data_IF_698840572237
#
_entry.id   IF_698840572237
#
_cell.length_a   1.000
_cell.length_b   1.000
_cell.length_c   1.000
_cell.angle_alpha   90.00
_cell.angle_beta   90.00
_cell.angle_gamma   90.00
#
_symmetry.space_group_name_H-M   'P 1'
#
loop_
_entity.id
_entity.type
_entity.pdbx_description
1 polymer ?
#
# COMPACT_ATOMS: atom_id res chain seq x y z
N UNK A 1 18.78 1.23 3.84
CA UNK A 1 17.94 2.09 4.90
C UNK A 1 16.88 2.72 3.71
N UNK A 2 15.24 1.63 4.53
CA UNK A 2 13.81 2.29 3.53
C UNK A 2 13.27 3.59 4.16
N UNK A 3 12.54 4.71 2.71
CA UNK A 3 12.34 5.67 3.50
C UNK A 3 10.87 5.44 3.72
N UNK A 4 10.60 3.99 3.91
CA UNK A 4 9.21 3.56 4.52
C UNK A 4 9.19 1.64 5.46
N UNK A 5 8.37 2.03 5.95
CA UNK A 5 8.63 0.77 7.35
C UNK A 5 7.61 -0.18 6.56
N UNK A 6 8.16 -1.33 6.57
CA UNK A 6 7.21 -2.62 6.68
C UNK A 6 8.03 -3.81 7.08
N UNK A 7 6.75 -4.54 8.33
CA UNK A 7 6.62 -5.80 8.57
C UNK A 7 6.36 -6.91 7.78
N UNK A 8 7.20 -7.64 7.42
CA UNK A 8 6.30 -8.63 7.01
C UNK A 8 5.92 -9.89 7.91
N UNK A 9 4.99 -10.21 7.37
CA UNK A 9 3.99 -11.20 8.25
C UNK A 9 4.17 -12.76 7.57
N UNK A 10 4.07 -13.80 7.89
CA UNK A 10 3.65 -14.96 7.52
C UNK A 10 2.69 -15.27 7.07
N UNK A 11 2.00 -15.66 6.04
CA UNK A 11 0.87 -16.47 5.38
C UNK A 11 0.27 -15.15 4.43
N UNK A 12 0.94 -14.29 4.20
CA UNK A 12 -0.19 -13.26 3.54
C UNK A 12 1.14 -13.29 2.06
N UNK A 13 0.93 -12.72 0.97
CA UNK A 13 1.24 -12.35 -0.31
C UNK A 13 2.49 -11.46 0.25
N UNK A 14 4.17 -11.63 -0.06
CA UNK A 14 4.78 -10.81 0.13
C UNK A 14 4.69 -9.52 -0.80
N UNK A 15 4.09 -9.48 -1.86
CA UNK A 15 4.39 -8.78 -2.49
C UNK A 15 2.97 -7.51 -2.32
N UNK A 16 2.18 -8.08 -1.78
CA UNK A 16 0.92 -7.26 -1.68
C UNK A 16 0.89 -6.46 0.02
N UNK A 17 1.82 -7.15 0.82
CA UNK A 17 2.60 -6.59 1.85
C UNK A 17 3.41 -5.69 1.49
N UNK A 18 4.24 -5.21 0.88
CA UNK A 18 5.60 -4.52 0.63
C UNK A 18 4.39 -3.22 -0.23
N UNK A 19 3.54 -3.58 -1.34
CA UNK A 19 2.54 -2.10 -1.97
C UNK A 19 1.48 -1.87 -0.86
N UNK A 20 1.02 -2.62 -0.31
CA UNK A 20 0.31 -1.94 1.53
C UNK A 20 0.77 -0.77 1.83
N UNK A 21 2.11 -1.35 2.00
CA UNK A 21 3.50 -0.46 2.88
C UNK A 21 3.92 1.23 2.18
N UNK A 22 4.04 0.79 0.61
CA UNK A 22 4.36 1.71 0.03
C UNK A 22 3.60 2.72 0.14
N UNK A 23 1.98 2.17 -0.61
CA UNK A 23 0.92 3.15 -0.13
C UNK A 23 0.46 3.80 0.77
N UNK A 24 0.53 3.08 1.85
CA UNK A 24 0.23 3.42 3.54
C UNK A 24 0.97 5.26 3.64
N UNK A 25 2.45 4.77 2.88
CA UNK A 25 3.66 5.67 3.13
C UNK A 25 3.63 6.91 2.64
N UNK A 26 3.19 6.56 0.93
CA UNK A 26 2.49 7.97 0.03
C UNK A 26 1.43 8.57 0.81
N UNK A 27 0.15 7.97 1.15
CA UNK A 27 -1.22 8.40 1.68
C UNK A 27 -0.86 9.78 2.50
N UNK A 28 -0.30 8.78 3.47
CA UNK A 28 -0.04 9.74 4.77
C UNK A 28 1.08 10.56 4.88
N UNK A 29 1.76 11.02 4.07
CA UNK A 29 2.80 11.75 3.54
C UNK A 29 3.93 11.43 3.80
N UNK A 30 4.40 10.73 4.68
CA UNK A 30 5.69 10.07 4.81
C UNK A 30 6.59 9.92 3.62
N UNK A 31 5.98 9.48 2.74
CA UNK A 31 6.98 9.66 1.09
C UNK A 31 6.01 10.80 0.86
N UNK A 32 6.78 11.68 0.01
CA UNK A 32 6.55 12.55 -0.60
C UNK A 32 6.32 12.88 -2.40
N UNK A 33 5.53 13.99 -2.78
CA UNK A 33 5.65 13.76 -4.56
C UNK A 33 7.08 14.29 -4.57
N UNK A 34 7.77 13.61 -5.80
CA UNK A 34 8.99 13.79 -5.84
C UNK A 34 10.42 13.16 -5.38
N UNK A 35 9.76 12.68 -4.22
CA UNK A 35 11.46 11.96 -3.61
C UNK A 35 11.60 10.78 -4.49
N UNK A 36 12.62 10.14 -4.16
CA UNK A 36 13.15 8.80 -5.25
C UNK A 36 12.70 7.78 -4.45
N UNK A 37 12.51 6.66 -5.19
CA UNK A 37 11.96 5.53 -4.28
C UNK A 37 13.51 4.76 -4.80
N UNK A 38 13.57 3.89 -3.29
CA UNK A 38 14.57 3.05 -4.06
C UNK A 38 14.63 2.20 -5.23
N UNK A 39 15.62 1.88 -5.90
CA UNK A 39 16.10 1.28 -6.78
C UNK A 39 15.47 -0.37 -6.80
N UNK A 40 14.76 -1.21 -7.57
CA UNK A 40 14.12 -2.49 -7.78
C UNK A 40 15.43 -3.59 -6.66
N UNK A 41 17.67 -3.39 -7.24
CA UNK A 41 17.93 -3.59 -6.38
C UNK A 41 17.88 -3.57 -5.09
N UNK A 42 18.27 -2.30 -4.82
CA UNK A 42 17.76 -1.96 -3.28
C UNK A 42 16.82 -2.33 -2.06
N UNK A 43 15.99 -2.39 -3.03
CA UNK A 43 14.36 -2.80 -2.52
C UNK A 43 14.92 -4.60 -2.47
N UNK A 44 15.16 -4.90 -3.25
CA UNK A 44 15.16 -6.40 -3.08
C UNK A 44 16.47 -7.10 -2.02
N UNK A 45 17.25 -5.91 -1.90
CA UNK A 45 18.33 -6.38 -0.94
C UNK A 45 18.17 -5.89 0.53
N UNK A 46 16.96 -4.66 0.67
CA UNK A 46 16.83 -4.22 2.03
C UNK A 46 15.89 -5.26 2.51
N UNK A 47 14.64 -5.73 1.75
CA UNK A 47 13.85 -6.20 2.36
C UNK A 47 13.74 -8.08 2.12
N UNK A 48 15.29 -8.31 1.44
CA UNK A 48 15.54 -9.50 1.60
C UNK A 48 14.26 -10.84 0.67
N UNK A 49 13.81 -10.13 -0.46
CA UNK A 49 13.10 -10.20 -1.64
C UNK A 49 13.23 -11.16 -2.62
N UNK A 50 12.81 -11.56 -3.45
CA UNK A 50 13.39 -11.62 -4.93
C UNK A 50 13.23 -10.66 -5.57
N UNK A 51 14.31 -10.74 -6.52
CA UNK A 51 14.05 -9.15 -7.59
C UNK A 51 12.73 -8.90 -8.39
N UNK A 52 12.62 -10.20 -8.52
CA UNK A 52 11.69 -10.43 -9.80
C UNK A 52 10.06 -9.63 -8.93
N UNK A 53 10.14 -10.25 -7.63
CA UNK A 53 8.49 -9.70 -6.61
C UNK A 53 8.94 -8.46 -6.47
N UNK A 54 9.95 -7.22 -6.26
CA UNK A 54 10.24 -6.11 -5.80
C UNK A 54 10.05 -5.44 -7.32
N UNK A 55 10.48 -5.87 -8.60
CA UNK A 55 9.92 -5.88 -9.72
C UNK A 55 8.52 -5.45 -10.03
N UNK A 56 7.69 -6.37 -9.48
CA UNK A 56 6.31 -6.69 -9.46
C UNK A 56 5.45 -5.47 -8.57
N UNK A 57 6.22 -5.01 -7.26
CA UNK A 57 5.70 -4.26 -6.44
C UNK A 57 6.00 -2.73 -6.98
N UNK A 58 6.99 -2.40 -7.70
CA UNK A 58 7.23 -1.29 -8.71
C UNK A 58 6.27 -0.98 -9.42
N UNK A 59 6.17 -1.96 -10.48
CA UNK A 59 5.00 -2.09 -11.53
C UNK A 59 3.71 -2.24 -11.15
N UNK A 60 3.42 -2.21 -10.00
CA UNK A 60 1.89 -2.19 -9.29
C UNK A 60 1.68 -1.00 -9.26
N UNK A 61 3.12 -0.67 -8.35
CA UNK A 61 2.57 0.73 -7.97
C UNK A 61 2.73 2.33 -8.89
N UNK A 62 3.49 1.88 -9.77
CA UNK A 62 3.35 2.73 -10.94
C UNK A 62 2.33 2.85 -11.65
N UNK A 63 1.52 1.35 -11.96
CA UNK A 63 0.24 1.36 -12.46
C UNK A 63 -0.94 2.03 -11.50
N UNK A 64 -0.98 2.22 -10.38
CA UNK A 64 -2.03 3.03 -9.29
C UNK A 64 -1.86 4.29 -9.18
N UNK A 65 -0.74 4.71 -10.21
CA UNK A 65 -0.32 5.82 -10.03
C UNK A 65 0.40 6.63 -8.86
N UNK A 66 1.01 5.79 -7.88
CA UNK A 66 1.86 5.86 -6.74
C UNK A 66 3.07 6.50 -6.44
N UNK A 67 3.82 6.35 -8.27
CA UNK A 67 5.17 6.24 -8.40
C UNK A 67 5.32 6.54 -9.57
N UNK A 68 6.54 6.89 -10.04
CA UNK A 68 6.71 7.13 -11.42
C UNK A 68 8.18 6.86 -12.09
N UNK A 69 8.12 6.24 -13.07
CA UNK A 69 9.46 6.01 -13.73
C UNK A 69 9.75 6.92 -14.62
N UNK A 70 10.93 7.90 -14.31
CA UNK A 70 11.51 8.75 -14.94
C UNK A 70 12.95 8.14 -15.69
N UNK A 71 12.64 8.57 -17.25
CA UNK A 71 14.28 8.20 -17.96
C UNK A 71 15.38 9.61 -17.49
N UNK A 72 15.99 8.76 -16.54
CA UNK A 72 17.89 9.22 -16.43
C UNK A 72 17.68 9.38 -15.11
N UNK A 73 16.48 9.42 -14.43
CA UNK A 73 16.58 10.04 -12.75
C UNK A 73 16.37 8.59 -12.03
N UNK A 74 15.29 7.82 -12.61
CA UNK A 74 14.94 6.49 -11.71
C UNK A 74 13.35 6.78 -11.27
N UNK A 75 12.92 5.59 -10.37
CA UNK A 75 11.97 6.00 -10.10
C UNK A 75 11.47 6.97 -8.94
N UNK A 76 10.58 7.60 -8.94
CA UNK A 76 10.21 8.66 -7.94
C UNK A 76 8.37 8.84 -7.25
N UNK A 77 8.01 9.23 -5.97
CA UNK A 77 6.94 9.44 -6.05
C UNK A 77 6.09 10.29 -6.68
N UNK A 78 4.97 9.73 -6.90
CA UNK A 78 4.11 10.16 -8.08
C UNK A 78 2.98 11.21 -7.34
N UNK A 79 2.79 12.53 -7.68
CA UNK A 79 1.51 13.78 -7.12
C UNK A 79 -0.03 12.86 -6.83
N UNK A 80 -0.22 11.66 -5.90
CA UNK A 80 -1.68 11.21 -6.06
C UNK A 80 -2.78 12.10 -5.45
N UNK A 81 -3.46 11.52 -5.87
CA UNK A 81 -4.77 12.03 -6.03
C UNK A 81 -6.01 11.55 -5.11
N UNK A 82 -7.16 11.36 -4.55
CA UNK A 82 -7.96 10.53 -3.88
C UNK A 82 -8.27 10.58 -5.29
N UNK A 83 -9.35 9.52 -5.41
CA UNK A 83 -10.34 8.73 -6.03
C UNK A 83 -11.10 9.67 -6.34
N UNK A 84 -11.83 9.95 -7.69
CA UNK A 84 -13.18 10.34 -7.21
C UNK A 84 -14.29 9.77 -8.27
N UNK A 85 -15.81 10.25 -8.40
CA UNK A 85 -16.66 9.81 -9.63
C UNK A 85 -17.25 8.60 -8.87
N UNK A 86 -18.24 8.07 -9.32
CA UNK A 86 -19.49 7.06 -9.06
C UNK A 86 -18.68 5.94 -8.68
N UNK A 87 -17.50 5.39 -9.17
CA UNK A 87 -16.96 3.83 -8.93
C UNK A 87 -16.24 4.01 -7.74
N UNK A 88 -16.41 5.09 -6.89
CA UNK A 88 -15.45 4.67 -5.51
C UNK A 88 -15.87 4.27 -4.95
N UNK A 89 -17.13 4.09 -4.43
CA UNK A 89 -17.56 3.35 -3.59
C UNK A 89 -17.39 2.00 -3.48
N UNK A 90 -17.81 1.34 -5.30
CA UNK A 90 -17.58 -0.34 -5.48
C UNK A 90 -16.27 -0.71 -5.53
N UNK A 91 -15.07 0.45 -5.28
CA UNK A 91 -13.79 0.07 -5.02
C UNK A 91 -13.76 -0.92 -3.53
N UNK A 92 -14.12 -0.32 -2.18
CA UNK A 92 -14.01 -0.64 -1.68
C UNK A 92 -14.95 -1.81 -0.83
N UNK A 93 -16.84 -1.85 -1.55
CA UNK A 93 -16.84 -2.91 -1.41
C UNK A 93 -16.63 -4.10 -1.00
N UNK A 94 -16.44 -4.73 -1.64
CA UNK A 94 -15.12 -6.01 -1.61
C UNK A 94 -14.44 -6.05 -0.13
N UNK A 95 -14.12 -4.83 -0.21
CA UNK A 95 -12.92 -5.25 1.31
C UNK A 95 -14.11 -5.24 2.14
N UNK A 96 -15.05 -4.01 2.45
CA UNK A 96 -16.02 -3.77 3.45
C UNK A 96 -16.54 -5.30 3.83
N UNK A 97 -16.99 -5.79 2.44
CA UNK A 97 -17.82 -7.30 2.75
C UNK A 97 -16.59 -8.17 3.47
N UNK A 98 -15.28 -8.49 3.11
CA UNK A 98 -14.48 -9.27 3.99
C UNK A 98 -14.03 -9.02 5.44
N UNK A 99 -14.08 -7.82 5.58
CA UNK A 99 -13.95 -6.94 6.57
C UNK A 99 -14.93 -7.13 7.90
N UNK A 100 -16.59 -7.49 7.16
CA UNK A 100 -17.39 -7.09 8.24
C UNK A 100 -17.68 -9.07 8.33
N UNK A 101 -18.05 -9.78 7.47
CA UNK A 101 -17.62 -11.54 7.59
C UNK A 101 -16.42 -11.63 8.57
N UNK A 102 -15.35 -11.10 8.67
CA UNK A 102 -14.26 -11.65 9.75
C UNK A 102 -14.36 -11.04 10.79
N UNK A 103 -14.99 -10.03 10.97
CA UNK A 103 -15.56 -9.30 12.26
C UNK A 103 -16.67 -10.17 12.91
N UNK A 104 -17.47 -11.02 12.19
CA UNK A 104 -18.79 -11.44 12.63
C UNK A 104 -18.06 -12.95 13.26
N UNK A 105 -17.12 -12.99 12.14
CA UNK A 105 -16.26 -14.60 12.99
C UNK A 105 -15.66 -14.37 14.06
N UNK A 106 -15.33 -13.07 14.55
CA UNK A 106 -14.34 -12.94 15.55
C UNK A 106 -15.59 -12.20 16.45
N UNK A 107 -16.67 -12.47 16.49
CA UNK A 107 -17.46 -11.95 17.67
C UNK A 107 -17.97 -10.42 17.83
N UNK A 108 -17.21 -9.83 17.16
CA UNK A 108 -16.93 -7.86 17.04
C UNK A 108 -18.75 -7.30 16.24
N UNK A 109 -19.18 -6.57 17.02
CA UNK A 109 -20.52 -5.95 16.43
C UNK A 109 -20.11 -4.79 15.62
N UNK A 110 -20.96 -4.06 14.97
CA UNK A 110 -20.60 -2.88 14.43
C UNK A 110 -19.88 -1.85 14.82
N UNK A 111 -20.52 -1.89 16.43
CA UNK A 111 -20.05 -0.30 17.09
C UNK A 111 -18.68 -0.46 17.49
N UNK A 112 -18.07 -1.78 17.75
CA UNK A 112 -16.81 -2.35 17.96
C UNK A 112 -16.02 -1.96 16.31
N UNK A 113 -16.21 -2.35 15.16
CA UNK A 113 -15.93 -2.37 14.25
C UNK A 113 -15.35 -0.58 13.99
N UNK A 114 -16.69 0.14 14.09
CA UNK A 114 -16.78 1.81 13.95
C UNK A 114 -15.56 2.01 14.72
N UNK A 115 -15.08 1.69 16.09
CA UNK A 115 -14.57 2.19 16.69
C UNK A 115 -12.86 1.98 16.28
N UNK A 116 -12.64 0.68 16.52
CA UNK A 116 -11.59 0.17 15.65
C UNK A 116 -10.99 1.33 14.29
N UNK A 117 -12.51 1.65 13.40
CA UNK A 117 -11.62 2.57 12.32
C UNK A 117 -11.31 3.54 12.91
N UNK A 118 -12.50 4.66 13.40
CA UNK A 118 -11.76 5.69 14.47
C UNK A 118 -10.43 5.91 14.69
N UNK A 119 -9.76 4.71 15.30
CA UNK A 119 -9.07 5.07 15.84
C UNK A 119 -7.53 4.40 15.02
N UNK A 120 -7.81 4.40 13.89
CA UNK A 120 -6.50 3.86 12.62
C UNK A 120 -6.84 5.25 11.84
N UNK A 121 -7.75 6.10 11.40
CA UNK A 121 -8.49 6.92 10.42
C UNK A 121 -7.52 8.25 11.09
N UNK A 122 -5.80 8.40 10.31
CA UNK A 122 -5.44 9.31 11.52
C UNK A 122 -4.95 10.24 9.97
#
# INVERSE_FOLDING_TARGET
MLPFSVTIRPGRALHDQVVFAVTKAVITGQLQAGDRFPSVRTLSQELKINPNTAQKVVTTLVERGLLEARPGIGTTVAAWRPASGAGRRAALADQIDRLVVEAKRLGFDVSDLVDAIRREWK
#
